data_IF_150077728777
#
_entry.id   IF_150077728777
#
_cell.length_a   1.000
_cell.length_b   1.000
_cell.length_c   1.000
_cell.angle_alpha   90.00
_cell.angle_beta   90.00
_cell.angle_gamma   90.00
#
_symmetry.space_group_name_H-M   'P 1'
#
loop_
_entity.id
_entity.type
_entity.pdbx_description
1 polymer ?
#
# COMPACT_ATOMS: atom_id res chain seq x y z
N UNK A 1 -3.07 6.36 23.49
CA UNK A 1 -1.85 5.76 22.62
C UNK A 1 -1.35 7.16 21.56
N UNK A 2 -0.15 7.86 21.57
CA UNK A 2 0.06 8.95 20.48
C UNK A 2 0.37 8.26 19.25
N UNK A 3 -0.09 8.80 18.19
CA UNK A 3 0.32 7.96 16.68
C UNK A 3 1.32 9.24 15.85
N UNK A 4 2.63 8.52 16.14
CA UNK A 4 3.15 9.66 15.61
C UNK A 4 3.61 9.55 13.83
N UNK A 5 4.00 10.50 13.92
CA UNK A 5 3.75 10.66 11.89
C UNK A 5 5.26 10.49 11.63
N UNK A 6 5.87 9.60 10.85
CA UNK A 6 7.13 9.07 10.83
C UNK A 6 7.56 9.43 9.16
N UNK A 7 8.66 10.28 8.86
CA UNK A 7 9.30 10.84 7.93
C UNK A 7 9.59 9.29 7.26
N UNK A 8 10.14 9.72 5.66
CA UNK A 8 10.46 8.68 5.06
C UNK A 8 11.72 8.92 4.88
N UNK A 9 13.06 7.60 4.71
CA UNK A 9 14.49 8.03 5.06
C UNK A 9 15.03 8.42 6.13
N UNK A 10 16.64 8.47 5.76
CA UNK A 10 17.45 8.74 6.67
C UNK A 10 17.57 9.94 7.25
N UNK A 11 16.91 10.51 8.51
CA UNK A 11 16.94 11.47 8.72
C UNK A 11 17.45 11.89 9.54
N UNK A 12 18.01 12.71 10.56
CA UNK A 12 18.59 13.50 11.76
C UNK A 12 17.98 14.55 12.16
N UNK A 13 16.97 13.94 12.90
CA UNK A 13 15.59 14.84 13.79
C UNK A 13 14.59 15.21 12.68
N UNK A 14 14.42 16.53 11.90
CA UNK A 14 13.48 16.87 11.34
C UNK A 14 14.09 17.23 9.96
N UNK A 15 15.68 16.88 10.03
CA UNK A 15 15.93 17.42 8.43
C UNK A 15 16.09 15.91 7.81
N UNK A 16 16.22 15.86 6.55
CA UNK A 16 16.83 14.55 5.17
C UNK A 16 18.23 14.97 5.45
N UNK A 17 19.15 13.71 5.42
CA UNK A 17 20.28 13.10 5.43
C UNK A 17 21.32 14.37 4.21
N UNK A 18 20.37 13.82 3.02
CA UNK A 18 20.58 14.25 1.68
C UNK A 18 20.79 16.09 1.94
N UNK A 19 20.11 16.64 3.08
CA UNK A 19 20.09 18.35 3.03
C UNK A 19 21.41 18.32 3.56
N UNK A 20 21.33 17.78 4.88
CA UNK A 20 23.15 17.99 5.26
C UNK A 20 24.17 17.56 4.31
N UNK A 21 24.50 16.26 3.31
CA UNK A 21 25.11 16.14 2.82
C UNK A 21 25.70 17.61 1.25
N UNK A 22 24.04 18.10 1.20
CA UNK A 22 24.17 19.37 0.36
C UNK A 22 25.02 20.19 0.82
N UNK A 23 24.74 21.15 2.01
CA UNK A 23 25.05 21.34 2.86
C UNK A 23 26.85 21.19 2.70
N UNK A 24 27.43 20.25 3.56
CA UNK A 24 28.23 19.54 3.65
C UNK A 24 29.07 19.92 2.25
N UNK A 25 28.57 18.97 0.98
CA UNK A 25 29.56 19.25 0.32
C UNK A 25 29.40 20.92 -0.52
N UNK A 26 28.65 21.84 -0.11
CA UNK A 26 28.57 22.89 -0.32
C UNK A 26 29.98 23.91 0.33
N UNK A 27 29.91 23.68 1.75
CA UNK A 27 31.29 24.40 2.40
C UNK A 27 32.12 23.89 1.74
N UNK A 28 32.15 22.78 2.16
CA UNK A 28 33.61 21.70 1.55
C UNK A 28 34.36 22.68 -0.03
N UNK A 29 33.26 22.70 -0.78
CA UNK A 29 33.73 23.41 -2.35
C UNK A 29 34.52 24.63 -1.90
N UNK A 30 33.48 25.60 -1.12
CA UNK A 30 33.63 26.82 -0.71
C UNK A 30 35.11 26.78 -0.26
N UNK A 31 35.58 26.14 0.93
CA UNK A 31 36.81 26.28 1.97
C UNK A 31 37.90 25.86 0.60
N UNK A 32 37.96 24.61 -0.28
CA UNK A 32 38.66 24.79 -1.25
C UNK A 32 38.96 25.71 -2.37
N UNK A 33 37.75 26.47 -2.47
CA UNK A 33 38.06 27.41 -3.26
C UNK A 33 39.18 28.46 -2.47
N UNK A 34 39.07 28.69 -1.36
CA UNK A 34 39.40 29.80 -0.32
C UNK A 34 40.65 29.74 -0.20
N UNK A 35 41.48 28.15 0.01
CA UNK A 35 42.59 27.60 0.22
C UNK A 35 43.19 27.55 -1.43
N UNK A 36 43.05 27.63 -2.52
CA UNK A 36 43.39 27.99 -3.82
C UNK A 36 43.61 29.33 -3.40
N UNK A 37 42.15 30.79 -3.98
CA UNK A 37 43.07 31.43 -4.00
C UNK A 37 41.81 32.61 -3.06
N UNK A 38 42.25 33.63 -2.20
CA UNK A 38 41.51 34.57 -0.88
C UNK A 38 40.93 35.16 -2.19
N UNK A 39 41.07 36.12 -3.33
CA UNK A 39 40.13 36.68 -3.97
C UNK A 39 38.95 36.38 -4.39
N UNK A 40 38.67 34.54 -4.53
CA UNK A 40 37.56 34.03 -4.34
C UNK A 40 36.87 33.95 -3.42
N UNK A 41 36.97 35.03 -2.36
CA UNK A 41 35.84 35.02 -1.24
C UNK A 41 34.58 34.91 -1.61
N UNK A 42 33.92 35.90 -2.44
CA UNK A 42 32.97 36.14 -2.94
C UNK A 42 32.38 34.90 -3.53
N UNK A 43 32.96 34.26 -4.25
CA UNK A 43 32.48 32.87 -4.68
C UNK A 43 32.02 31.90 -4.06
N UNK A 44 32.76 31.58 -3.11
CA UNK A 44 33.06 30.92 -2.01
C UNK A 44 31.88 31.02 -0.93
N UNK A 45 31.44 32.00 -0.95
CA UNK A 45 30.18 32.60 0.12
C UNK A 45 28.80 32.54 -0.78
N UNK A 46 28.98 32.61 -2.20
CA UNK A 46 28.11 32.72 -3.00
C UNK A 46 27.11 30.91 -3.32
N UNK A 47 28.41 30.30 -3.52
CA UNK A 47 28.36 28.51 -3.21
C UNK A 47 28.10 28.26 -2.39
N UNK A 48 28.08 28.41 -0.80
CA UNK A 48 27.71 28.12 0.25
C UNK A 48 26.23 28.66 0.23
N UNK A 49 26.29 30.04 -0.21
CA UNK A 49 24.26 30.59 0.23
C UNK A 49 23.77 30.20 -0.75
N UNK A 50 24.36 29.45 -1.74
CA UNK A 50 23.15 28.47 -3.25
C UNK A 50 23.05 26.98 -2.45
N UNK A 51 24.22 26.70 -1.58
CA UNK A 51 23.99 25.21 -1.24
C UNK A 51 23.05 25.34 0.48
N UNK A 52 22.91 26.60 0.94
CA UNK A 52 22.12 26.80 1.90
C UNK A 52 20.45 26.95 1.44
N UNK A 53 20.64 27.58 0.48
CA UNK A 53 19.43 27.98 -0.49
C UNK A 53 18.33 26.58 -0.59
N UNK A 54 19.21 25.54 -1.63
CA UNK A 54 18.86 24.63 -2.40
C UNK A 54 18.59 23.08 -0.99
N UNK A 55 19.32 23.56 0.41
CA UNK A 55 18.79 22.46 1.02
C UNK A 55 17.87 23.00 2.16
N UNK A 56 17.60 24.26 1.99
CA UNK A 56 15.95 24.94 2.99
C UNK A 56 15.28 25.03 2.22
N UNK A 57 15.55 24.56 0.80
CA UNK A 57 13.99 25.19 -0.05
C UNK A 57 13.37 23.69 -0.01
N UNK A 58 11.95 24.36 0.07
CA UNK A 58 10.51 23.06 0.48
C UNK A 58 9.74 23.56 -0.88
N UNK A 59 9.40 22.52 -1.89
CA UNK A 59 9.22 22.65 -2.78
C UNK A 59 7.83 21.63 -2.85
N UNK A 60 6.69 21.69 -3.41
CA UNK A 60 5.43 21.01 -2.94
C UNK A 60 5.25 19.93 -1.97
N UNK A 61 5.48 20.71 -0.83
CA UNK A 61 5.54 19.56 0.76
C UNK A 61 6.77 18.69 0.74
N UNK A 62 7.62 18.78 -0.18
CA UNK A 62 9.36 18.04 0.09
C UNK A 62 10.30 18.78 -0.08
N UNK A 63 11.43 18.41 0.08
CA UNK A 63 12.49 19.14 0.68
C UNK A 63 13.13 19.35 -0.95
N UNK A 64 13.76 20.20 -1.67
CA UNK A 64 14.17 20.03 -2.92
C UNK A 64 15.39 19.22 -3.41
N UNK A 65 15.81 19.07 -2.40
CA UNK A 65 16.94 17.42 -2.67
C UNK A 65 16.12 16.32 -2.79
N UNK A 66 15.16 15.28 -2.11
CA UNK A 66 14.04 14.83 -2.19
C UNK A 66 13.12 14.66 -3.34
N UNK A 67 12.80 15.90 -4.38
CA UNK A 67 12.38 16.16 -5.56
C UNK A 67 13.56 15.45 -6.60
N UNK A 68 14.70 16.46 -6.55
CA UNK A 68 15.66 15.60 -7.52
C UNK A 68 15.86 14.50 -7.31
N UNK A 69 15.80 13.76 -5.98
CA UNK A 69 16.47 12.18 -6.17
C UNK A 69 15.06 11.56 -6.82
N UNK A 70 14.03 11.64 -5.91
CA UNK A 70 12.89 11.05 -6.58
C UNK A 70 12.53 11.40 -8.43
N UNK A 71 13.05 12.53 -9.00
CA UNK A 71 12.44 13.02 -10.40
C UNK A 71 14.00 12.19 -11.29
N UNK A 72 15.19 12.37 -10.67
CA UNK A 72 16.49 11.17 -11.31
C UNK A 72 16.15 9.69 -11.13
N UNK A 73 15.29 9.46 -10.11
CA UNK A 73 15.57 7.71 -9.92
C UNK A 73 14.12 7.36 -10.64
N UNK A 74 13.10 8.29 -11.10
CA UNK A 74 11.80 8.45 -11.90
C UNK A 74 12.55 8.28 -13.07
N UNK A 75 13.14 9.23 -13.66
CA UNK A 75 13.70 9.11 -15.18
C UNK A 75 14.32 7.96 -15.52
N UNK A 76 15.23 7.69 -14.84
CA UNK A 76 16.03 6.58 -15.04
C UNK A 76 15.84 5.00 -14.82
N UNK A 77 14.53 4.71 -14.75
CA UNK A 77 13.72 3.24 -14.43
C UNK A 77 12.88 3.15 -15.29
N UNK A 78 13.00 2.26 -15.69
CA UNK A 78 11.32 1.22 -16.56
C UNK A 78 10.01 1.74 -15.71
N UNK A 79 9.40 2.19 -16.89
CA UNK A 79 7.87 2.99 -16.57
C UNK A 79 7.00 2.01 -17.41
N UNK A 80 7.08 0.34 -18.24
CA UNK A 80 6.73 -0.49 -18.59
C UNK A 80 7.37 -1.04 -18.30
N UNK A 81 5.50 -2.15 -17.68
CA UNK A 81 6.21 -4.06 -16.99
C UNK A 81 4.85 -4.78 -18.23
N UNK A 82 5.47 -5.49 -18.75
CA UNK A 82 4.15 -6.63 -18.94
C UNK A 82 4.13 -8.26 -18.37
N UNK A 83 2.80 -8.75 -18.53
CA UNK A 83 3.03 -9.79 -17.71
C UNK A 83 3.61 -11.35 -18.99
N UNK A 84 4.07 -12.31 -18.22
CA UNK A 84 3.94 -13.38 -19.28
C UNK A 84 2.95 -13.73 -19.70
N UNK A 85 2.64 -14.43 -20.71
CA UNK A 85 1.36 -15.01 -20.95
C UNK A 85 1.32 -16.10 -20.36
N UNK A 86 0.65 -17.17 -19.77
CA UNK A 86 0.70 -18.29 -19.06
C UNK A 86 0.87 -19.67 -20.69
N UNK A 87 1.98 -20.26 -20.67
CA UNK A 87 2.10 -21.41 -21.34
C UNK A 87 1.15 -22.42 -21.39
N UNK A 88 0.46 -22.88 -22.34
CA UNK A 88 -0.27 -24.26 -22.64
C UNK A 88 -0.11 -25.00 -21.52
N UNK A 89 -0.76 -25.24 -20.28
CA UNK A 89 -0.24 -26.51 -18.96
C UNK A 89 -0.97 -27.54 -19.45
N UNK A 90 -0.24 -28.42 -19.71
CA UNK A 90 -0.53 -30.30 -20.24
C UNK A 90 -1.03 -30.59 -19.01
N UNK A 91 -1.85 -31.38 -19.12
CA UNK A 91 -2.59 -32.20 -18.22
C UNK A 91 -1.52 -32.78 -16.93
N UNK A 92 -0.43 -33.42 -17.37
CA UNK A 92 0.76 -33.64 -16.53
C UNK A 92 1.42 -31.99 -15.04
N UNK A 93 0.79 -31.27 -15.79
CA UNK A 93 1.76 -30.51 -15.47
C UNK A 93 0.69 -29.55 -14.14
N UNK A 94 -0.68 -30.31 -14.59
CA UNK A 94 -1.62 -29.56 -13.50
C UNK A 94 -2.13 -30.28 -12.56
N UNK A 95 -1.60 -31.84 -12.62
CA UNK A 95 -1.27 -32.62 -11.51
C UNK A 95 -0.31 -32.48 -10.70
N UNK A 96 0.81 -31.84 -11.33
CA UNK A 96 2.00 -31.40 -10.47
C UNK A 96 1.55 -29.98 -9.75
N UNK A 97 1.19 -29.18 -10.21
CA UNK A 97 1.07 -27.74 -9.62
C UNK A 97 0.36 -27.99 -8.44
N UNK A 98 -0.38 -29.09 -8.43
CA UNK A 98 -1.67 -29.88 -6.98
C UNK A 98 -1.01 -29.72 -5.85
N UNK A 99 0.63 -29.92 -6.18
CA UNK A 99 1.48 -30.81 -5.37
C UNK A 99 2.64 -29.97 -4.72
N UNK A 100 2.76 -28.67 -4.80
CA UNK A 100 3.63 -27.65 -5.09
C UNK A 100 3.33 -27.00 -3.85
N UNK A 101 3.88 -27.36 -2.57
CA UNK A 101 3.22 -25.82 -1.61
C UNK A 101 4.09 -24.50 -1.42
N UNK A 102 4.22 -24.02 -3.20
CA UNK A 102 4.54 -22.41 -3.29
C UNK A 102 3.92 -22.72 -5.17
N UNK A 103 3.15 -21.39 -5.09
CA UNK A 103 2.76 -20.70 -6.69
C UNK A 103 3.27 -19.39 -7.10
N UNK A 104 4.25 -20.01 -7.50
CA UNK A 104 5.41 -18.92 -8.37
C UNK A 104 5.03 -18.19 -9.82
N UNK A 105 6.13 -18.09 -10.66
CA UNK A 105 5.99 -16.60 -11.49
C UNK A 105 5.22 -17.30 -12.28
N UNK A 106 5.06 -18.65 -12.24
CA UNK A 106 4.74 -19.14 -13.66
C UNK A 106 2.76 -19.71 -13.82
N UNK A 107 2.25 -19.31 -12.65
CA UNK A 107 1.13 -19.09 -12.32
C UNK A 107 0.55 -17.80 -13.32
N UNK A 108 -0.80 -18.05 -14.10
CA UNK A 108 -1.19 -16.60 -14.79
C UNK A 108 -1.22 -15.44 -13.73
N UNK A 109 -1.99 -15.67 -12.59
CA UNK A 109 -2.53 -15.14 -11.45
C UNK A 109 -0.94 -14.37 -10.56
N UNK A 110 -0.48 -14.95 -10.56
CA UNK A 110 0.69 -14.57 -9.68
C UNK A 110 1.63 -13.64 -11.05
N UNK A 111 1.57 -14.27 -11.95
CA UNK A 111 2.71 -13.27 -13.15
C UNK A 111 1.92 -12.16 -13.49
N UNK A 112 0.17 -11.89 -13.41
CA UNK A 112 -0.45 -10.68 -13.51
C UNK A 112 0.15 -9.80 -12.73
N UNK A 113 0.06 -10.23 -11.42
CA UNK A 113 -0.15 -9.26 -9.54
C UNK A 113 1.53 -9.18 -9.76
N UNK A 114 2.18 -9.95 -10.67
CA UNK A 114 3.46 -9.24 -10.34
C UNK A 114 4.32 -8.26 -11.24
N UNK A 115 3.12 -7.52 -12.19
CA UNK A 115 2.87 -6.46 -13.05
C UNK A 115 2.97 -5.23 -11.40
N UNK A 116 2.47 -5.24 -10.69
CA UNK A 116 2.26 -4.28 -9.70
C UNK A 116 3.41 -4.88 -8.20
N UNK A 117 3.72 -5.86 -8.12
CA UNK A 117 4.75 -6.25 -6.69
C UNK A 117 5.55 -7.66 -7.62
N UNK A 118 7.01 -7.25 -7.96
CA UNK A 118 7.75 -7.73 -8.96
C UNK A 118 8.20 -9.02 -8.43
N UNK A 119 8.15 -9.29 -7.20
CA UNK A 119 8.92 -10.44 -6.59
C UNK A 119 7.76 -11.90 -5.89
N UNK A 120 6.83 -10.92 -5.74
CA UNK A 120 5.46 -11.74 -5.37
C UNK A 120 5.57 -13.54 -5.89
N UNK A 121 5.59 -14.54 -4.47
CA UNK A 121 5.40 -16.02 -4.55
C UNK A 121 4.77 -15.86 -3.60
N UNK A 122 3.91 -16.84 -3.77
CA UNK A 122 2.57 -17.42 -2.84
C UNK A 122 3.21 -18.79 -2.21
N UNK A 123 3.23 -18.65 -1.21
CA UNK A 123 3.65 -19.86 -0.11
C UNK A 123 2.15 -20.37 0.26
N UNK A 124 1.85 -22.23 0.39
CA UNK A 124 1.17 -22.74 0.66
C UNK A 124 1.06 -23.04 2.23
N UNK A 125 0.49 -22.69 3.90
CA UNK A 125 0.24 -23.22 4.62
C UNK A 125 -0.77 -23.77 5.40
N UNK A 126 -0.63 -23.88 6.31
CA UNK A 126 -1.80 -24.44 7.08
C UNK A 126 -1.94 -23.62 8.72
N UNK A 127 -3.14 -22.84 8.88
CA UNK A 127 -3.29 -22.64 9.96
C UNK A 127 -3.42 -23.19 11.03
N UNK A 128 -3.45 -22.89 12.28
CA UNK A 128 -3.55 -24.39 13.71
C UNK A 128 -4.87 -24.91 13.55
N UNK A 129 -5.63 -24.58 12.99
CA UNK A 129 -6.69 -25.39 12.57
C UNK A 129 -6.84 -26.35 11.11
N UNK A 130 -5.39 -26.63 11.00
CA UNK A 130 -5.21 -27.13 9.36
C UNK A 130 -6.14 -27.03 8.51
N UNK A 131 -6.43 -25.24 8.21
CA UNK A 131 -6.74 -24.83 7.09
C UNK A 131 -5.87 -23.97 6.23
N UNK A 132 -6.01 -24.14 4.88
CA UNK A 132 -5.11 -23.78 4.00
C UNK A 132 -5.12 -21.91 4.45
N UNK A 133 -3.82 -21.75 4.27
CA UNK A 133 -3.65 -20.53 4.48
C UNK A 133 -2.55 -20.11 3.46
N UNK A 134 -2.67 -18.83 2.63
CA UNK A 134 -1.31 -18.04 1.54
C UNK A 134 -0.61 -17.51 2.35
N UNK A 135 0.52 -16.96 2.20
CA UNK A 135 1.24 -16.62 2.58
C UNK A 135 1.58 -16.08 1.45
N UNK A 136 1.85 -14.54 0.92
CA UNK A 136 2.46 -13.63 -0.36
C UNK A 136 4.41 -13.13 0.55
N UNK A 137 4.74 -13.23 -0.35
CA UNK A 137 6.42 -13.01 0.06
C UNK A 137 6.68 -11.49 -1.01
N UNK A 138 6.56 -10.57 -0.37
CA UNK A 138 6.77 -9.20 -0.77
C UNK A 138 8.33 -8.41 -0.52
N UNK A 139 9.41 -8.10 -0.58
CA UNK A 139 10.38 -7.33 -0.53
C UNK A 139 11.47 -8.07 0.81
N UNK A 140 11.54 -9.02 1.05
CA UNK A 140 12.21 -9.82 2.34
C UNK A 140 10.93 -9.95 3.54
N UNK A 141 9.90 -9.92 2.94
CA UNK A 141 8.94 -9.68 3.92
C UNK A 141 7.42 -11.52 3.63
N UNK A 142 7.07 -11.98 4.70
CA UNK A 142 5.79 -12.64 4.95
C UNK A 142 4.32 -12.02 4.93
N UNK A 143 3.64 -11.80 4.51
CA UNK A 143 2.30 -11.19 5.02
C UNK A 143 1.24 -12.60 4.67
N UNK A 144 0.16 -12.67 5.59
CA UNK A 144 -1.05 -13.51 5.72
C UNK A 144 -1.86 -12.38 5.91
N UNK A 145 -3.60 -13.11 5.13
CA UNK A 145 -4.51 -11.96 5.42
C UNK A 145 -5.50 -12.73 6.28
N UNK A 146 -6.16 -11.72 6.70
CA UNK A 146 -7.65 -11.84 6.91
C UNK A 146 -8.51 -11.20 6.35
N UNK A 147 -9.56 -11.66 5.49
CA UNK A 147 -10.90 -10.76 5.35
C UNK A 147 -11.94 -10.82 6.79
N UNK A 148 -12.29 -9.77 6.50
CA UNK A 148 -13.31 -9.53 7.71
C UNK A 148 -14.91 -9.44 7.08
N UNK A 149 -15.85 -10.96 7.65
CA UNK A 149 -16.74 -11.08 7.20
C UNK A 149 -18.10 -10.07 6.49
N UNK A 150 -18.58 -9.78 5.63
CA UNK A 150 -19.46 -8.74 5.54
C UNK A 150 -20.76 -9.07 6.54
N UNK A 151 -20.95 -8.17 7.48
CA UNK A 151 -22.13 -8.27 8.15
C UNK A 151 -23.49 -8.38 7.34
N UNK A 152 -24.21 -9.07 6.93
CA UNK A 152 -25.22 -9.54 6.36
C UNK A 152 -26.57 -7.98 6.03
N UNK A 153 -25.92 -7.13 5.64
CA UNK A 153 -26.89 -6.31 5.41
C UNK A 153 -27.07 -6.11 3.96
N UNK A 154 -27.97 -5.65 3.43
CA UNK A 154 -28.41 -5.80 1.96
C UNK A 154 -28.50 -3.98 1.28
N UNK A 155 -27.99 -3.34 2.61
CA UNK A 155 -27.53 -1.46 1.58
C UNK A 155 -27.00 -1.63 3.35
N UNK A 156 -25.67 -0.82 3.51
CA UNK A 156 -24.69 -0.12 3.86
C UNK A 156 -24.39 1.09 3.43
N UNK A 157 -25.20 1.94 4.42
CA UNK A 157 -24.83 3.64 4.56
C UNK A 157 -22.95 3.80 4.90
N UNK A 158 -22.66 4.29 3.89
CA UNK A 158 -21.29 4.95 4.54
C UNK A 158 -20.50 5.13 6.02
N UNK A 159 -20.57 4.81 7.12
CA UNK A 159 -20.16 5.41 7.73
C UNK A 159 -21.13 4.36 8.81
N UNK A 160 -21.76 3.72 8.43
CA UNK A 160 -22.64 2.55 9.68
C UNK A 160 -22.04 1.39 9.54
N UNK A 161 -20.92 1.19 8.88
CA UNK A 161 -19.80 -0.12 8.67
C UNK A 161 -19.17 0.15 10.52
N UNK A 162 -19.01 -0.73 11.35
CA UNK A 162 -18.09 -0.54 12.45
C UNK A 162 -17.21 0.03 12.16
N UNK A 163 -16.26 1.13 12.32
CA UNK A 163 -14.70 0.91 12.21
C UNK A 163 -13.87 0.08 12.90
N UNK A 164 -13.09 -0.67 12.18
CA UNK A 164 -12.19 -1.64 12.36
C UNK A 164 -11.54 -0.75 14.32
N UNK A 165 -11.59 -1.74 15.25
CA UNK A 165 -11.40 -1.18 16.16
C UNK A 165 -9.33 -0.92 16.80
N UNK A 166 -8.88 -0.39 15.73
CA UNK A 166 -7.56 -0.18 15.50
C UNK A 166 -6.72 -0.43 16.65
N UNK A 167 -7.26 0.35 18.01
CA UNK A 167 -6.52 0.01 19.09
C UNK A 167 -6.31 -1.30 19.55
N UNK A 168 -7.05 -2.20 19.72
CA UNK A 168 -6.99 -3.47 19.83
C UNK A 168 -5.86 -4.54 18.77
N UNK A 169 -5.61 -3.69 17.30
CA UNK A 169 -4.36 -4.28 16.83
C UNK A 169 -3.07 -3.91 17.42
N UNK A 170 -2.69 -2.63 17.79
CA UNK A 170 -1.48 -2.53 17.83
C UNK A 170 -0.50 -3.28 19.19
N UNK A 171 -1.47 -4.03 20.29
CA UNK A 171 -0.86 -4.71 20.85
C UNK A 171 -0.20 -5.92 20.36
N UNK A 172 -0.85 -6.53 18.77
CA UNK A 172 -0.54 -7.49 18.52
C UNK A 172 0.93 -7.30 17.67
N UNK A 173 0.91 -6.22 17.41
CA UNK A 173 2.62 -5.71 16.84
C UNK A 173 3.78 -6.26 17.45
N UNK A 174 3.91 -6.07 18.74
CA UNK A 174 4.78 -6.89 19.69
C UNK A 174 4.45 -7.96 20.48
N UNK A 175 4.42 -8.82 20.76
CA UNK A 175 3.95 -9.94 21.53
C UNK A 175 5.00 -11.48 21.41
N UNK A 176 4.88 -11.55 22.50
CA UNK A 176 5.71 -13.24 22.23
C UNK A 176 7.09 -13.13 22.17
N UNK A 177 8.03 -12.14 21.81
CA UNK A 177 9.10 -12.22 21.11
C UNK A 177 8.85 -11.75 19.76
N UNK A 178 7.79 -12.05 19.39
CA UNK A 178 7.75 -11.49 17.94
C UNK A 178 7.26 -10.09 17.32
N UNK A 179 7.95 -9.12 16.81
CA UNK A 179 8.09 -8.23 16.41
C UNK A 179 7.37 -7.90 14.78
N UNK A 180 6.17 -7.76 14.58
CA UNK A 180 5.39 -7.64 13.21
C UNK A 180 6.69 -6.63 12.72
N UNK A 181 6.00 -6.41 11.27
CA UNK A 181 6.91 -5.26 10.15
C UNK A 181 5.37 -4.19 10.06
N UNK A 182 4.13 -4.70 9.93
CA UNK A 182 2.94 -3.94 10.58
C UNK A 182 1.71 -4.94 10.16
N UNK A 183 0.60 -4.14 10.55
CA UNK A 183 -0.75 -4.50 10.27
C UNK A 183 -0.89 -3.64 9.58
N UNK A 184 -2.00 -4.42 8.66
CA UNK A 184 -2.00 -3.26 7.71
C UNK A 184 -4.03 -3.63 7.29
N UNK A 185 -4.91 -2.35 7.60
CA UNK A 185 -6.07 -2.44 7.31
C UNK A 185 -6.33 -1.97 5.86
N UNK A 186 -6.96 -2.51 4.94
CA UNK A 186 -6.92 -2.06 3.61
C UNK A 186 -8.85 -2.37 3.23
N UNK A 187 -9.35 -1.05 3.29
CA UNK A 187 -10.85 -1.18 2.69
C UNK A 187 -10.82 -1.05 0.86
N UNK A 188 -11.39 -1.82 0.70
CA UNK A 188 -11.85 -1.93 -1.26
C UNK A 188 -13.02 -1.57 -0.93
N UNK A 189 -13.32 -0.64 -1.66
CA UNK A 189 -14.93 -0.26 -2.00
C UNK A 189 -15.20 0.32 -3.63
N UNK A 190 -16.28 -0.52 -3.94
CA UNK A 190 -16.74 -0.62 -5.68
C UNK A 190 -18.29 0.84 -5.19
N UNK A 191 -18.06 1.64 -5.37
CA UNK A 191 -19.45 2.76 -5.22
C UNK A 191 -20.54 2.37 -6.04
N UNK A 192 -20.33 1.66 -7.15
CA UNK A 192 -21.04 0.66 -8.53
C UNK A 192 -20.84 -0.13 -8.69
N UNK A 193 -21.76 -1.35 -9.72
CA UNK A 193 -21.25 -2.58 -10.35
C UNK A 193 -19.61 -2.52 -11.01
N UNK A 194 -19.20 -2.95 -10.57
CA UNK A 194 -17.62 -3.25 -11.52
C UNK A 194 -17.78 -4.41 -12.39
N UNK A 195 -18.64 -5.00 -12.45
CA UNK A 195 -18.93 -5.84 -13.79
C UNK A 195 -19.65 -5.06 -14.78
N UNK A 196 -20.29 -4.28 -14.36
CA UNK A 196 -20.91 -3.32 -15.75
C UNK A 196 -20.07 -2.21 -16.29
N UNK A 197 -19.94 -1.59 -17.28
CA UNK A 197 -19.28 -1.59 -18.53
C UNK A 197 -19.37 0.33 -18.25
N UNK A 198 -18.51 1.35 -18.72
CA UNK A 198 -18.65 2.49 -18.04
C UNK A 198 -19.95 3.44 -18.67
N UNK A 199 -20.06 2.79 -19.65
CA UNK A 199 -21.44 3.74 -20.25
C UNK A 199 -23.08 2.58 -20.54
N UNK A 200 -22.42 1.85 -19.45
CA UNK A 200 -23.97 1.08 -19.11
C UNK A 200 -25.44 1.82 -18.57
N UNK A 201 -26.36 1.64 -18.98
CA UNK A 201 -27.18 2.78 -18.50
C UNK A 201 -28.04 2.71 -17.26
N UNK A 202 -27.78 1.29 -17.08
CA UNK A 202 -27.94 1.03 -15.08
C UNK A 202 -27.40 1.27 -14.76
N UNK A 203 -25.85 1.35 -14.77
CA UNK A 203 -24.59 2.00 -13.77
C UNK A 203 -25.37 3.34 -13.80
N UNK A 204 -25.51 4.30 -14.65
CA UNK A 204 -25.67 5.76 -14.93
C UNK A 204 -26.67 5.87 -14.09
N UNK A 205 -28.05 5.41 -14.21
CA UNK A 205 -29.61 5.40 -13.45
C UNK A 205 -28.89 5.25 -12.04
N UNK A 206 -28.00 4.26 -11.83
CA UNK A 206 -27.57 3.57 -10.48
C UNK A 206 -26.92 4.94 -10.08
N UNK A 207 -25.76 5.41 -10.23
CA UNK A 207 -25.70 6.79 -9.59
C UNK A 207 -25.85 7.91 -10.21
N UNK A 208 -27.23 8.14 -10.51
CA UNK A 208 -28.01 9.23 -10.50
C UNK A 208 -28.48 9.11 -8.95
N UNK A 209 -30.15 8.01 -8.89
CA UNK A 209 -30.75 7.91 -8.13
C UNK A 209 -29.23 7.49 -6.43
N UNK A 210 -28.40 7.46 -6.67
CA UNK A 210 -27.61 7.80 -5.57
C UNK A 210 -26.93 9.34 -5.70
N UNK A 211 -27.75 9.56 -6.39
CA UNK A 211 -26.75 11.50 -6.23
C UNK A 211 -26.18 11.91 -4.83
N UNK A 212 -25.56 12.88 -4.77
CA UNK A 212 -24.18 13.15 -3.94
C UNK A 212 -23.90 12.26 -2.86
N UNK A 213 -24.32 11.24 -2.39
CA UNK A 213 -24.33 10.56 -0.88
C UNK A 213 -22.80 9.70 -1.19
N UNK A 214 -22.42 9.48 -0.52
CA UNK A 214 -20.85 8.97 -0.31
C UNK A 214 -21.33 7.23 -0.07
N UNK A 215 -22.50 6.53 -0.80
CA UNK A 215 -22.76 5.12 -0.37
C UNK A 215 -21.91 4.26 -1.70
N UNK A 216 -21.28 3.43 -0.77
CA UNK A 216 -20.38 2.36 -1.44
C UNK A 216 -21.82 0.54 -1.75
N UNK A 217 -21.58 0.29 -3.23
CA UNK A 217 -22.31 -1.04 -3.61
C UNK A 217 -21.23 -2.04 -2.98
N UNK A 218 -20.56 -2.19 -2.69
CA UNK A 218 -19.88 -3.29 -2.19
C UNK A 218 -18.56 -2.39 -1.37
N UNK A 219 -18.15 -3.10 -0.47
CA UNK A 219 -17.07 -2.60 0.61
C UNK A 219 -16.52 -4.28 0.95
N UNK A 220 -15.11 -4.31 0.59
CA UNK A 220 -14.27 -5.74 1.18
C UNK A 220 -13.21 -5.37 2.20
N UNK A 221 -12.94 -5.55 2.92
CA UNK A 221 -12.23 -5.54 4.13
C UNK A 221 -11.44 -6.39 4.22
N UNK A 222 -9.23 -6.00 4.40
CA UNK A 222 -8.60 -7.44 4.39
C UNK A 222 -7.56 -6.66 5.84
N UNK A 223 -7.30 -7.57 6.20
CA UNK A 223 -6.03 -7.24 7.06
C UNK A 223 -5.00 -7.92 6.88
N UNK A 224 -4.25 -7.08 6.62
CA UNK A 224 -3.00 -8.19 6.54
C UNK A 224 -1.98 -8.26 7.44
N UNK A 225 -1.53 -9.43 8.14
CA UNK A 225 -0.33 -9.05 8.99
C UNK A 225 0.52 -9.24 8.31
N UNK A 226 1.87 -8.07 8.52
CA UNK A 226 3.17 -8.67 7.56
C UNK A 226 4.26 -8.85 8.69
N UNK A 227 4.92 -9.75 8.42
CA UNK A 227 6.46 -9.87 9.52
C UNK A 227 7.91 -10.26 8.27
N UNK A 228 8.46 -9.33 9.08
CA UNK A 228 10.18 -9.34 8.45
C UNK A 228 10.81 -10.41 9.49
N UNK A 229 11.41 -11.43 9.25
CA UNK A 229 11.74 -12.46 9.85
C UNK A 229 13.53 -12.16 10.64
N UNK A 230 13.94 -10.72 9.69
CA UNK A 230 15.33 -10.26 10.63
C UNK A 230 14.77 -9.41 11.67
N UNK A 231 13.81 -8.99 12.06
CA UNK A 231 13.41 -7.94 13.22
C UNK A 231 13.26 -8.96 14.62
N UNK A 232 13.25 -10.47 14.11
CA UNK A 232 13.08 -10.75 15.34
C UNK A 232 13.64 -12.86 15.20
N UNK A 233 14.72 -12.71 15.05
CA UNK A 233 15.61 -13.61 14.71
C UNK A 233 15.32 -14.95 15.54
N UNK A 234 15.58 -14.37 17.48
CA UNK A 234 15.58 -15.69 17.69
C UNK A 234 13.91 -16.32 17.76
N UNK A 235 12.82 -15.53 18.01
CA UNK A 235 11.28 -15.85 18.19
C UNK A 235 11.11 -16.91 16.75
N UNK A 236 12.29 -16.45 15.22
CA UNK A 236 12.30 -17.56 14.47
C UNK A 236 12.82 -18.51 14.66
N UNK A 237 14.06 -18.96 15.54
CA UNK A 237 15.01 -19.83 15.57
C UNK A 237 14.13 -21.53 16.42
N UNK A 238 13.32 -20.18 17.70
CA UNK A 238 12.68 -20.96 18.58
C UNK A 238 11.28 -22.14 17.83
N UNK A 239 11.24 -21.31 16.57
CA UNK A 239 10.08 -21.86 16.11
C UNK A 239 10.45 -23.28 14.42
N UNK A 240 11.84 -23.18 14.46
CA UNK A 240 12.21 -24.52 13.55
C UNK A 240 13.33 -23.61 12.79
N UNK A 241 13.31 -22.16 12.88
CA UNK A 241 14.44 -21.31 12.08
C UNK A 241 13.64 -21.09 10.62
N UNK A 242 14.81 -20.64 9.51
CA UNK A 242 14.51 -20.35 8.17
C UNK A 242 13.37 -19.86 7.76
N UNK A 243 12.72 -20.31 6.81
CA UNK A 243 11.66 -19.60 6.35
C UNK A 243 9.82 -20.61 6.70
N UNK A 244 10.51 -21.72 7.77
CA UNK A 244 9.25 -22.71 8.84
C UNK A 244 9.21 -22.00 9.86
N UNK A 245 10.23 -21.44 10.60
CA UNK A 245 10.45 -20.97 11.74
C UNK A 245 9.16 -19.68 11.35
N UNK A 246 9.56 -18.75 10.26
CA UNK A 246 8.98 -17.48 9.87
C UNK A 246 7.53 -17.71 9.50
N UNK A 247 7.26 -18.58 9.11
CA UNK A 247 5.49 -19.21 8.60
C UNK A 247 4.90 -19.39 9.81
N UNK A 248 5.54 -20.33 10.63
CA UNK A 248 5.36 -20.71 12.28
C UNK A 248 4.61 -19.14 13.08
N UNK A 249 5.41 -18.27 13.05
CA UNK A 249 5.67 -17.46 14.04
C UNK A 249 4.69 -16.06 13.28
N UNK A 250 4.15 -15.82 12.05
CA UNK A 250 3.36 -15.51 11.39
C UNK A 250 2.19 -16.35 11.47
N UNK A 251 1.65 -17.76 11.58
CA UNK A 251 0.69 -17.90 11.47
C UNK A 251 0.21 -17.97 13.01
N UNK A 252 0.60 -17.77 14.00
CA UNK A 252 1.16 -17.22 15.51
C UNK A 252 0.38 -15.99 15.65
N UNK A 253 0.90 -15.29 14.95
CA UNK A 253 0.25 -13.77 14.72
C UNK A 253 -0.68 -13.47 14.47
N UNK A 254 -0.74 -13.99 13.05
CA UNK A 254 -2.23 -13.63 12.42
C UNK A 254 -3.37 -14.50 13.57
N UNK A 255 -3.30 -15.67 13.99
CA UNK A 255 -4.29 -16.02 15.06
C UNK A 255 -4.32 -15.07 16.15
N UNK A 256 -3.17 -14.27 16.97
CA UNK A 256 -3.69 -13.21 17.54
C UNK A 256 -4.29 -12.14 17.24
N UNK A 257 -4.01 -11.36 15.85
CA UNK A 257 -4.87 -10.23 15.29
C UNK A 257 -6.47 -11.14 15.11
N UNK A 258 -6.79 -12.02 14.61
CA UNK A 258 -7.89 -12.71 14.16
C UNK A 258 -8.55 -12.77 16.03
N UNK A 259 -7.68 -13.06 16.92
CA UNK A 259 -8.76 -13.12 18.24
C UNK A 259 -8.93 -11.59 18.62
N UNK A 260 -7.77 -11.12 18.75
CA UNK A 260 -8.11 -9.44 18.79
C UNK A 260 -9.21 -8.48 17.99
N UNK A 261 -9.74 -9.27 16.65
CA UNK A 261 -10.73 -8.43 16.08
C UNK A 261 -11.69 -9.27 16.96
N UNK A 262 -12.37 -10.80 17.19
CA UNK A 262 -13.03 -11.71 17.29
C UNK A 262 -13.95 -10.37 18.57
N UNK A 263 -12.67 -10.92 19.81
CA UNK A 263 -12.98 -10.52 21.00
C UNK A 263 -13.53 -8.54 21.15
N UNK A 264 -13.77 -8.28 19.60
CA UNK A 264 -14.64 -6.83 19.52
C UNK A 264 -15.87 -7.36 19.14
N UNK A 265 -16.28 -8.12 18.39
CA UNK A 265 -17.07 -8.14 17.78
C UNK A 265 -17.34 -8.45 16.04
N UNK A 266 -15.61 -7.81 15.71
CA UNK A 266 -15.37 -8.55 14.26
C UNK A 266 -14.84 -9.45 13.91
N UNK A 267 -15.91 -10.67 12.96
CA UNK A 267 -15.67 -11.69 12.49
C UNK A 267 -14.55 -12.06 11.28
N UNK A 268 -13.47 -12.74 11.31
CA UNK A 268 -12.73 -12.32 9.95
C UNK A 268 -12.18 -13.85 10.01
N UNK A 269 -11.95 -14.32 8.79
CA UNK A 269 -11.31 -15.43 8.28
C UNK A 269 -9.84 -15.13 7.65
N UNK A 270 -8.93 -16.45 7.77
CA UNK A 270 -7.81 -16.22 6.65
C UNK A 270 -8.04 -16.70 5.62
N UNK A 271 -7.14 -16.15 4.48
CA UNK A 271 -7.05 -16.32 2.79
C UNK A 271 -6.50 -17.86 2.78
N UNK A 272 -6.73 -18.47 2.24
CA UNK A 272 -6.29 -19.41 1.27
C UNK A 272 -5.40 -18.83 0.19
N UNK A 273 -4.41 -19.86 -0.26
CA UNK A 273 -3.96 -19.23 -1.60
C UNK A 273 -4.12 -18.52 -2.20
N UNK A 274 -5.58 -19.17 -3.17
CA UNK A 274 -6.02 -19.05 -3.99
C UNK A 274 -7.04 -17.65 -4.33
N UNK A 275 -7.62 -17.58 -3.28
CA UNK A 275 -8.46 -16.57 -2.27
C UNK A 275 -7.91 -15.33 -2.07
N UNK A 276 -5.97 -15.49 -1.57
CA UNK A 276 -5.25 -14.61 -1.82
C UNK A 276 -5.06 -13.56 -2.66
N UNK A 277 -4.61 -14.78 -3.59
CA UNK A 277 -4.94 -14.60 -5.49
C UNK A 277 -5.37 -13.58 -5.95
N UNK A 278 -6.84 -13.85 -5.26
CA UNK A 278 -8.09 -13.34 -6.25
C UNK A 278 -8.27 -12.22 -5.51
N UNK A 279 -7.92 -12.03 -4.45
CA UNK A 279 -7.91 -10.36 -3.54
C UNK A 279 -6.72 -9.59 -4.03
N UNK A 280 -5.77 -10.07 -4.09
CA UNK A 280 -4.83 -9.22 -5.49
C UNK A 280 -5.30 -8.57 -6.23
N UNK A 281 -5.90 -9.24 -7.53
CA UNK A 281 -6.35 -9.36 -8.81
C UNK A 281 -7.59 -8.51 -8.61
N UNK A 282 -8.83 -8.64 -7.64
CA UNK A 282 -9.42 -7.66 -7.15
C UNK A 282 -9.40 -6.16 -6.93
N UNK A 283 -8.28 -6.43 -6.03
CA UNK A 283 -8.00 -5.02 -5.28
C UNK A 283 -6.55 -4.42 -6.68
N UNK A 284 -6.15 -4.82 -7.34
CA UNK A 284 -5.84 -4.85 -8.76
C UNK A 284 -6.11 -3.87 -10.00
N UNK A 285 -7.60 -4.61 -9.58
CA UNK A 285 -8.52 -3.90 -10.64
C UNK A 285 -7.88 -4.93 -12.25
N UNK A 286 -7.05 -5.95 -11.98
CA UNK A 286 -6.95 -7.29 -13.28
C UNK A 286 -8.59 -8.36 -13.47
N UNK A 287 -9.85 -8.04 -12.82
CA UNK A 287 -10.09 -9.01 -12.76
C UNK A 287 -10.89 -9.28 -13.92
N UNK A 288 -10.94 -8.33 -14.97
CA UNK A 288 -11.22 -8.71 -16.57
C UNK A 288 -10.36 -9.15 -17.15
N UNK A 289 -9.09 -9.19 -16.87
CA UNK A 289 -7.97 -9.87 -18.08
C UNK A 289 -7.78 -11.21 -17.20
N UNK A 290 -8.43 -11.46 -15.93
CA UNK A 290 -7.91 -12.90 -15.47
C UNK A 290 -8.22 -13.28 -15.89
N UNK A 291 -7.09 -14.71 -16.17
CA UNK A 291 -7.77 -15.88 -17.21
C UNK A 291 -7.21 -15.47 -18.74
N UNK A 292 -7.11 -14.55 -19.24
CA UNK A 292 -6.78 -14.41 -20.55
C UNK A 292 -5.20 -14.69 -20.68
N UNK A 293 -5.38 -15.05 -22.11
CA UNK A 293 -3.84 -15.38 -22.19
C UNK A 293 -3.17 -14.14 -23.12
N UNK A 294 -3.85 -13.20 -22.92
CA UNK A 294 -3.37 -11.55 -23.92
C UNK A 294 -2.03 -11.27 -22.76
N UNK A 295 -1.15 -10.47 -22.92
CA UNK A 295 -0.51 -10.12 -22.55
C UNK A 295 -0.67 -8.63 -22.22
N UNK A 296 -0.47 -8.87 -20.44
CA UNK A 296 -1.70 -7.23 -20.37
C UNK A 296 0.12 -6.34 -19.59
N UNK A 297 -0.13 -4.84 -19.87
CA UNK A 297 0.64 -4.10 -19.81
C UNK A 297 0.42 -3.54 -18.50
N UNK A 298 1.54 -2.82 -17.79
CA UNK A 298 1.78 -1.63 -16.87
C UNK A 298 2.30 -0.43 -17.46
N UNK A 299 1.50 0.71 -17.38
CA UNK A 299 2.61 1.67 -18.03
C UNK A 299 2.20 2.79 -16.37
N UNK A 300 3.45 3.00 -15.77
CA UNK A 300 3.70 3.95 -15.00
C UNK A 300 3.67 5.67 -15.45
N UNK A 301 2.81 6.41 -15.06
CA UNK A 301 3.07 8.11 -15.47
C UNK A 301 3.51 8.44 -14.05
N UNK A 302 3.67 9.81 -14.03
CA UNK A 302 4.24 10.87 -13.07
C UNK A 302 3.32 10.51 -11.53
N UNK A 303 1.82 11.20 -12.40
CA UNK A 303 0.84 11.39 -11.39
C UNK A 303 -0.24 10.12 -11.58
N UNK A 304 -0.13 9.02 -12.27
CA UNK A 304 -0.82 7.73 -12.05
C UNK A 304 -0.24 6.66 -12.91
N UNK A 305 -0.66 5.18 -12.53
CA UNK A 305 -0.10 3.92 -13.36
C UNK A 305 -1.53 3.38 -13.98
N UNK A 306 -1.48 3.01 -15.02
CA UNK A 306 -2.52 2.25 -16.02
C UNK A 306 -2.08 0.85 -15.84
N UNK A 307 -2.83 -0.13 -15.72
CA UNK A 307 -2.33 -1.63 -15.95
C UNK A 307 -3.59 -2.06 -16.81
N UNK A 308 -4.33 -3.02 -17.35
CA UNK A 308 -5.16 -3.59 -18.04
C UNK A 308 -5.64 -2.57 -18.13
N UNK A 309 -5.67 -1.45 -18.64
CA UNK A 309 -6.60 -0.44 -19.38
C UNK A 309 -7.42 0.37 -17.81
N UNK A 310 -6.99 0.19 -17.22
CA UNK A 310 -7.23 0.87 -15.99
C UNK A 310 -6.62 1.68 -15.43
N UNK A 311 -6.75 3.01 -15.24
CA UNK A 311 -6.31 3.95 -14.32
C UNK A 311 -6.22 3.90 -12.86
N UNK A 312 -4.92 4.34 -11.86
CA UNK A 312 -4.69 4.03 -11.08
C UNK A 312 -4.43 5.72 -10.05
N UNK A 313 -4.74 6.20 -9.59
CA UNK A 313 -3.63 7.05 -8.69
C UNK A 313 -3.87 7.23 -7.03
N UNK A 314 -2.87 7.46 -6.54
CA UNK A 314 -2.61 7.12 -5.04
C UNK A 314 -2.17 7.96 -4.22
N UNK A 315 -2.64 8.29 -3.14
CA UNK A 315 -2.70 9.91 -2.61
C UNK A 315 -2.01 9.23 -1.40
N UNK A 316 -0.72 10.01 -0.30
CA UNK A 316 -0.34 10.21 0.99
C UNK A 316 -1.74 10.81 1.73
N UNK A 317 -2.10 9.89 2.98
CA UNK A 317 -2.57 10.58 3.75
C UNK A 317 -1.73 11.51 5.11
N UNK A 318 -1.45 13.17 4.58
CA UNK A 318 -0.19 13.61 5.33
C UNK A 318 -0.36 14.76 6.16
N UNK A 319 -1.62 14.71 6.61
CA UNK A 319 -2.26 15.41 7.66
C UNK A 319 -3.72 14.53 8.08
N UNK A 320 -3.50 14.67 9.31
CA UNK A 320 -5.19 14.09 10.06
C UNK A 320 -5.61 15.22 10.70
N UNK A 321 -6.98 15.42 10.98
CA UNK A 321 -7.80 15.83 11.75
C UNK A 321 -7.58 15.85 12.87
N UNK A 322 -8.01 16.92 13.62
CA UNK A 322 -7.55 16.79 15.30
C UNK A 322 -9.15 16.17 15.56
N UNK A 323 -9.66 14.89 15.69
CA UNK A 323 -10.48 14.26 16.01
C UNK A 323 -10.75 12.83 15.55
N UNK A 324 -12.06 12.17 15.40
CA UNK A 324 -12.09 10.37 15.26
C UNK A 324 -11.64 10.46 13.91
N UNK A 325 -10.75 10.37 13.43
CA UNK A 325 -9.82 8.98 12.51
C UNK A 325 -10.54 8.46 11.66
N UNK A 326 -11.17 7.25 12.29
CA UNK A 326 -12.16 6.48 11.70
C UNK A 326 -13.07 6.60 10.85
N UNK A 327 -14.06 7.87 11.31
CA UNK A 327 -15.11 8.44 10.87
C UNK A 327 -14.87 8.75 9.30
N UNK A 328 -13.35 9.69 9.22
CA UNK A 328 -13.27 10.44 8.12
C UNK A 328 -12.52 9.34 7.42
N UNK A 329 -11.99 8.09 7.70
CA UNK A 329 -11.90 7.49 6.59
C UNK A 329 -12.53 6.69 5.58
N UNK A 330 -13.68 6.02 6.14
CA UNK A 330 -14.86 5.88 5.57
C UNK A 330 -15.52 6.51 4.77
N UNK A 331 -15.55 7.97 4.94
CA UNK A 331 -16.29 9.57 3.86
C UNK A 331 -15.06 9.02 2.61
N UNK A 332 -13.75 9.02 2.60
CA UNK A 332 -12.58 8.73 1.72
C UNK A 332 -12.63 7.23 0.85
N UNK A 333 -13.95 6.61 1.09
CA UNK A 333 -14.11 4.82 0.01
C UNK A 333 -15.49 5.32 -0.64
N UNK A 334 -16.19 6.38 -0.07
CA UNK A 334 -17.81 6.90 -1.12
C UNK A 334 -16.98 7.25 -2.54
N UNK A 335 -15.56 7.56 -2.75
CA UNK A 335 -15.24 8.37 -4.55
C UNK A 335 -15.56 7.65 -5.17
N UNK A 336 -17.09 8.60 -6.29
CA UNK A 336 -17.55 8.02 -7.48
C UNK A 336 -16.26 7.58 -8.65
N UNK A 337 -15.95 6.77 -8.99
CA UNK A 337 -15.31 5.75 -9.64
C UNK A 337 -15.53 4.74 -10.09
N UNK A 338 -14.54 3.73 -10.92
CA UNK A 338 -14.75 2.63 -10.91
C UNK A 338 -14.12 1.63 -8.87
N UNK A 339 -13.11 1.97 -8.54
CA UNK A 339 -13.16 1.53 -7.01
C UNK A 339 -12.26 2.63 -6.60
N UNK A 340 -12.58 2.62 -4.93
CA UNK A 340 -11.90 3.03 -4.15
C UNK A 340 -10.95 2.19 -3.35
N UNK A 341 -9.91 2.46 -2.87
CA UNK A 341 -9.04 1.89 -2.05
C UNK A 341 -8.32 2.62 -0.62
N UNK A 342 -8.94 2.30 0.20
CA UNK A 342 -7.87 3.17 1.57
C UNK A 342 -7.14 1.65 2.19
N UNK A 343 -5.94 2.03 2.74
CA UNK A 343 -4.90 1.30 3.26
C UNK A 343 -4.43 2.11 4.73
N UNK A 344 -4.40 1.42 5.58
CA UNK A 344 -3.99 2.26 6.75
C UNK A 344 -3.24 0.80 7.64
N UNK A 345 -1.54 1.93 7.52
CA UNK A 345 -0.96 0.24 8.15
C UNK A 345 -0.06 1.29 9.61
N UNK A 346 -0.86 0.13 10.61
CA UNK A 346 -0.06 0.21 11.46
C UNK A 346 1.52 -0.56 12.05
N UNK A 347 2.45 0.33 12.59
CA UNK A 347 4.05 -0.18 12.36
C UNK A 347 4.31 0.21 14.35
N UNK A 348 5.59 -0.57 14.59
CA UNK A 348 5.97 -0.69 15.97
C UNK A 348 6.29 0.70 16.19
N UNK A 349 5.94 1.27 17.03
CA UNK A 349 6.64 2.76 17.42
C UNK A 349 8.43 2.99 17.63
N UNK A 350 8.61 4.13 17.78
CA UNK A 350 9.95 4.24 18.72
C UNK A 350 9.94 4.23 20.26
N UNK A 351 9.26 4.23 20.43
CA UNK A 351 8.36 4.71 22.17
C UNK A 351 8.00 3.39 22.79
N UNK A 352 7.57 2.83 23.91
CA UNK A 352 6.77 2.20 24.15
C UNK A 352 5.12 2.62 24.52
N UNK A 353 4.37 1.68 23.79
CA UNK A 353 3.15 2.25 24.16
C UNK A 353 2.70 3.28 22.64
N UNK A 354 3.30 3.94 21.72
CA UNK A 354 3.31 4.82 20.62
C UNK A 354 2.76 3.30 19.31
N UNK A 355 2.39 4.12 18.27
CA UNK A 355 2.51 3.12 17.12
C UNK A 355 2.41 4.03 15.37
N UNK A 356 3.28 3.85 14.96
CA UNK A 356 3.37 4.64 13.66
C UNK A 356 2.43 4.46 12.50
N UNK A 357 1.64 5.39 12.52
CA UNK A 357 0.15 4.98 11.24
C UNK A 357 0.84 5.69 10.20
N UNK A 358 0.59 5.31 9.06
CA UNK A 358 0.76 5.27 7.89
C UNK A 358 -0.67 4.94 7.02
N UNK A 359 -1.04 5.84 6.19
CA UNK A 359 -2.17 5.57 5.31
C UNK A 359 -2.49 6.04 3.59
N UNK A 360 -2.50 5.10 3.26
CA UNK A 360 -2.84 5.47 1.74
C UNK A 360 -4.30 5.74 0.99
N UNK A 361 -4.67 6.48 0.11
CA UNK A 361 -5.97 6.59 -0.59
C UNK A 361 -5.60 5.88 -2.06
N UNK A 362 -6.32 5.20 -3.05
CA UNK A 362 -5.98 4.97 -4.21
C UNK A 362 -7.48 4.83 -4.85
N UNK A 363 -7.62 5.98 -5.93
CA UNK A 363 -8.61 5.51 -6.71
C UNK A 363 -8.36 4.99 -8.18
N UNK A 364 -9.09 4.03 -8.40
CA UNK A 364 -8.95 3.21 -9.80
C UNK A 364 -10.22 3.93 -10.73
N UNK A 365 -10.06 4.10 -11.85
CA UNK A 365 -10.84 4.41 -12.97
C UNK A 365 -10.78 3.78 -14.08
N UNK A 366 -12.14 3.78 -15.03
CA UNK A 366 -11.75 3.14 -16.17
C UNK A 366 -11.24 3.87 -17.39
N UNK A 367 -11.40 5.52 -17.55
CA UNK A 367 -11.53 6.33 -18.22
C UNK A 367 -10.16 7.06 -17.22
N UNK A 368 -9.75 8.19 -18.66
CA UNK A 368 -9.08 9.37 -17.63
C UNK A 368 -9.47 10.23 -16.84
N UNK A 369 -10.85 10.81 -17.95
CA UNK A 369 -11.99 11.60 -17.57
C UNK A 369 -12.34 10.88 -15.97
N UNK A 370 -12.36 9.94 -15.69
CA UNK A 370 -13.28 9.59 -14.61
C UNK A 370 -12.17 9.36 -13.42
N UNK A 371 -11.04 9.15 -13.83
CA UNK A 371 -9.76 9.89 -13.01
C UNK A 371 -9.43 10.96 -12.66
N UNK A 372 -9.82 11.88 -13.54
CA UNK A 372 -9.23 13.43 -13.08
C UNK A 372 -10.77 13.79 -12.24
N UNK A 373 -11.96 13.41 -12.69
CA UNK A 373 -13.19 13.95 -11.78
C UNK A 373 -12.91 13.24 -10.01
N UNK A 374 -12.36 12.09 -10.09
CA UNK A 374 -12.37 11.53 -8.81
C UNK A 374 -11.13 12.03 -8.51
N UNK A 375 -9.89 13.05 -8.74
CA UNK A 375 -9.00 13.53 -7.74
C UNK A 375 -9.65 14.85 -7.49
N UNK A 376 -10.57 15.46 -8.53
CA UNK A 376 -11.08 16.81 -7.90
C UNK A 376 -12.08 16.32 -6.75
N UNK A 377 -12.65 15.00 -6.75
CA UNK A 377 -13.64 14.87 -6.09
C UNK A 377 -13.22 14.41 -4.43
N UNK A 378 -11.91 13.50 -4.53
CA UNK A 378 -11.19 13.24 -3.44
C UNK A 378 -10.15 14.53 -2.44
N UNK A 379 -10.36 15.79 -3.20
CA UNK A 379 -9.81 16.66 -3.07
C UNK A 379 -10.43 17.63 -2.29
N UNK A 380 -11.60 18.08 -2.68
CA UNK A 380 -13.00 18.43 -1.66
C UNK A 380 -13.58 17.77 -1.11
N UNK A 381 -13.75 16.52 -0.97
CA UNK A 381 -13.99 15.43 0.69
C UNK A 381 -12.89 15.74 1.40
N UNK A 382 -11.18 15.97 0.87
CA UNK A 382 -10.51 15.76 2.02
C UNK A 382 -10.23 16.97 2.38
N UNK A 383 -10.76 17.85 2.14
CA UNK A 383 -10.72 19.56 2.23
C UNK A 383 -12.17 19.96 3.54
N UNK A 384 -13.08 19.40 3.40
CA UNK A 384 -14.19 19.23 4.09
C UNK A 384 -14.32 18.27 5.25
N UNK A 385 -13.14 17.39 5.51
CA UNK A 385 -12.49 16.38 6.53
C UNK A 385 -11.23 17.27 7.24
N UNK A 386 -11.22 18.02 6.93
CA UNK A 386 -9.38 18.08 7.43
C UNK A 386 -8.53 17.10 7.26
N UNK A 387 -8.54 16.64 5.68
CA UNK A 387 -7.31 15.24 5.52
C UNK A 387 -6.79 16.15 4.61
N UNK A 388 -5.04 15.90 4.92
CA UNK A 388 -4.44 16.55 3.71
C UNK A 388 -3.81 15.31 2.48
N UNK A 389 -4.54 15.55 1.84
CA UNK A 389 -3.45 14.16 0.57
C UNK A 389 -2.15 14.80 -0.04
N UNK A 390 -1.48 14.18 -0.36
CA UNK A 390 -0.78 14.56 -0.89
C UNK A 390 -0.25 13.53 -2.15
N UNK A 391 -0.74 13.46 -3.29
CA UNK A 391 -0.22 13.09 -4.36
C UNK A 391 1.10 11.91 -4.55
N UNK A 392 1.07 10.83 -4.84
CA UNK A 392 1.98 9.67 -5.05
C UNK A 392 2.93 10.07 -5.83
N UNK A 393 3.14 11.24 -6.78
CA UNK A 393 4.35 11.30 -7.83
C UNK A 393 5.40 10.71 -7.69
N UNK A 394 5.41 10.27 -8.93
CA UNK A 394 6.95 9.47 -8.84
C UNK A 394 6.81 8.40 -9.07
N UNK A 395 5.51 8.24 -7.88
CA UNK A 395 5.39 6.55 -6.70
C UNK A 395 4.28 5.97 -6.44
N UNK A 396 3.36 5.58 -8.09
CA UNK A 396 2.40 5.07 -8.45
C UNK A 396 2.40 3.91 -8.29
N UNK A 397 3.49 3.30 -9.11
CA UNK A 397 3.54 1.45 -8.62
C UNK A 397 3.95 1.22 -7.14
N UNK A 398 4.66 1.95 -6.66
CA UNK A 398 4.53 1.83 -5.02
C UNK A 398 3.28 2.12 -4.37
N UNK A 399 2.74 2.89 -4.84
CA UNK A 399 1.39 3.15 -4.22
C UNK A 399 0.24 2.00 -4.09
N UNK A 400 0.15 1.58 -5.78
CA UNK A 400 -0.65 0.75 -6.25
C UNK A 400 -0.05 -0.80 -5.62
N UNK A 401 1.14 -1.00 -5.30
CA UNK A 401 1.62 -2.42 -4.61
C UNK A 401 1.74 -2.32 -2.99
N UNK A 402 1.29 -1.00 -2.52
CA UNK A 402 1.25 -0.63 -0.94
C UNK A 402 -0.51 -0.74 -0.98
N UNK A 403 -1.23 -0.51 -1.75
CA UNK A 403 -2.92 -0.95 -1.61
C UNK A 403 -3.62 -2.27 -2.03
N UNK A 404 -2.48 -3.36 -2.28
CA UNK A 404 -2.68 -5.15 -2.46
C UNK A 404 -2.97 -5.71 -0.96
N UNK A 405 -3.24 -6.06 -0.44
CA UNK A 405 -3.15 -7.38 0.33
C UNK A 405 -2.48 -8.44 -0.04
N UNK A 406 -0.75 -7.60 -0.11
CA UNK A 406 0.13 -8.87 -0.70
C UNK A 406 1.30 -8.04 -0.21
N UNK A 407 1.28 -7.99 0.75
CA UNK A 407 2.43 -7.31 1.48
C UNK A 407 3.31 -5.56 0.95
N UNK A 408 2.96 -5.06 0.36
CA UNK A 408 3.05 -3.47 -0.21
C UNK A 408 2.91 -2.84 1.19
N UNK A 409 3.52 -1.91 1.49
CA UNK A 409 3.64 -0.76 2.65
C UNK A 409 3.08 0.57 2.38
N UNK A 410 2.67 1.37 2.98
CA UNK A 410 2.26 2.61 3.64
C UNK A 410 3.37 3.64 3.01
#
# INVERSE_FOLDING_TARGET
MSARRRNRGASLGALPVANLVVLEVGVAIGLVLLAIDLELKYVSIGIGGVALILAALRWRGRWFTQWIGLTARYALRSHSRVSKPAETITMEQLAAADASAVTGPDDPRVSLLRLAVPDLVVAHAKDHEEKPLGLAWHEGTWTAVLLVDPAPALVTEVGSTPSLPLGALAPCLEDRGVVLDAIQVIWHCYPGSAALPPNSPALASYLEVLGPLPAVARRTTWVAVRLDPRRCPAAVRERGGGVVGAHRALIGALSRVRNALESRGVPTRPLDPDELLKAGIAAAELSGVAGSNNRVGLRERWSGVTAAGIGHASYAITGWPQGKVATSLNALTGVRALSTTVAMSLTPGSDDGQVGLRSLVRVSARTPEELDHADDRLTAISDRLGVTLTPLRGLQVAGLAATLPLGGQA
#
